data_IF_312056708559
#
_entry.id   IF_312056708559
#
_cell.length_a   1.000
_cell.length_b   1.000
_cell.length_c   1.000
_cell.angle_alpha   90.00
_cell.angle_beta   90.00
_cell.angle_gamma   90.00
#
_symmetry.space_group_name_H-M   'P 1'
#
loop_
_entity.id
_entity.type
_entity.pdbx_description
1 polymer ?
#
# COMPACT_ATOMS: atom_id res chain seq x y z
N UNK A 1 -15.94 6.80 17.20
CA UNK A 1 -15.54 5.41 17.71
C UNK A 1 -15.50 4.20 16.90
N UNK A 2 -15.25 3.27 16.53
CA UNK A 2 -15.82 2.64 15.62
C UNK A 2 -16.65 1.30 16.43
N UNK A 3 -17.63 0.50 15.56
CA UNK A 3 -18.19 -0.38 16.28
C UNK A 3 -17.60 -1.87 16.26
N UNK A 4 -16.78 -2.82 17.54
CA UNK A 4 -16.76 -3.89 17.09
C UNK A 4 -16.98 -4.27 16.55
N UNK A 5 -18.33 -4.92 16.40
CA UNK A 5 -18.84 -5.80 16.19
C UNK A 5 -19.43 -5.79 14.55
N UNK A 6 -19.86 -4.29 13.78
CA UNK A 6 -20.23 -3.94 12.13
C UNK A 6 -19.04 -3.24 11.60
N UNK A 7 -17.87 -2.55 12.58
CA UNK A 7 -16.79 -1.61 11.99
C UNK A 7 -17.70 -0.28 11.33
N UNK A 8 -18.52 0.34 12.20
CA UNK A 8 -19.41 1.13 11.40
C UNK A 8 -18.99 2.17 12.19
N UNK A 9 -18.36 3.70 12.36
CA UNK A 9 -18.16 4.97 12.80
C UNK A 9 -19.40 5.25 13.61
N UNK A 10 -19.23 5.84 14.82
CA UNK A 10 -20.68 6.61 15.71
C UNK A 10 -19.22 7.49 16.27
N UNK A 11 -20.14 8.29 16.91
CA UNK A 11 -19.74 9.49 17.64
C UNK A 11 -18.76 8.95 18.76
N UNK A 12 -18.15 10.09 19.39
CA UNK A 12 -17.61 9.35 20.55
C UNK A 12 -18.49 9.47 21.74
N UNK A 13 -19.80 10.44 21.76
CA UNK A 13 -20.60 10.57 22.76
C UNK A 13 -21.77 9.20 22.78
N UNK A 14 -22.04 8.16 21.62
CA UNK A 14 -22.63 7.25 21.05
C UNK A 14 -22.57 6.41 22.17
N UNK A 15 -23.78 6.08 22.64
CA UNK A 15 -23.82 4.60 23.73
C UNK A 15 -24.18 3.56 22.87
N UNK A 16 -24.37 3.81 21.73
CA UNK A 16 -25.39 2.49 20.81
C UNK A 16 -24.29 2.92 19.28
N UNK A 17 -24.32 1.95 18.82
CA UNK A 17 -23.88 1.72 17.28
C UNK A 17 -25.01 2.17 16.16
N UNK A 18 -24.70 3.40 15.32
CA UNK A 18 -26.55 3.61 14.72
C UNK A 18 -26.31 2.77 13.21
N UNK A 19 -25.61 1.88 13.26
CA UNK A 19 -26.08 1.04 12.50
C UNK A 19 -26.68 -0.95 12.79
N UNK A 20 -26.08 -1.35 14.43
CA UNK A 20 -25.93 -2.41 14.69
C UNK A 20 -26.59 -2.49 15.83
N UNK A 21 -27.02 -1.41 16.52
CA UNK A 21 -27.54 -1.34 17.52
C UNK A 21 -26.53 -1.59 19.07
N UNK A 22 -25.57 -2.31 18.78
CA UNK A 22 -24.27 -2.57 19.80
C UNK A 22 -23.79 -1.68 20.85
N UNK A 23 -24.06 -2.25 21.78
CA UNK A 23 -23.70 -1.34 22.95
C UNK A 23 -21.60 -0.82 22.39
N UNK A 24 -21.51 0.47 22.62
CA UNK A 24 -20.39 1.20 22.10
C UNK A 24 -19.68 0.71 23.53
N UNK A 25 -18.44 0.92 23.86
CA UNK A 25 -18.01 1.06 25.11
C UNK A 25 -17.66 2.64 25.40
N UNK A 26 -18.18 2.67 26.49
CA UNK A 26 -17.99 4.27 27.35
C UNK A 26 -16.30 4.77 26.82
N UNK A 27 -16.17 5.65 26.28
CA UNK A 27 -14.57 6.24 25.94
C UNK A 27 -14.28 6.97 27.49
N UNK A 28 -13.60 6.08 27.86
CA UNK A 28 -12.75 6.45 28.63
C UNK A 28 -11.89 6.87 27.63
N UNK A 29 -11.18 8.17 27.46
CA UNK A 29 -10.17 8.17 27.04
C UNK A 29 -9.01 7.51 26.77
N UNK A 30 -8.87 6.61 25.66
CA UNK A 30 -7.48 5.26 25.86
C UNK A 30 -5.97 5.83 26.38
N UNK A 31 -5.39 5.54 27.31
CA UNK A 31 -4.05 6.35 27.46
C UNK A 31 -3.29 6.56 25.92
N UNK A 32 -3.34 7.67 25.01
CA UNK A 32 -2.76 7.85 23.87
C UNK A 32 -1.34 7.56 24.69
N UNK A 33 -0.94 6.17 23.89
CA UNK A 33 0.36 6.20 23.83
C UNK A 33 1.47 7.03 22.93
N UNK A 34 1.09 8.59 23.06
CA UNK A 34 1.64 9.32 22.48
C UNK A 34 2.26 10.07 23.43
N UNK A 35 3.42 10.26 23.34
CA UNK A 35 3.86 11.59 24.46
C UNK A 35 3.41 12.65 24.21
N UNK A 36 2.81 13.06 25.40
CA UNK A 36 2.13 14.87 25.46
C UNK A 36 3.12 16.02 24.75
N UNK A 37 4.22 15.88 24.39
CA UNK A 37 5.38 16.68 23.72
C UNK A 37 4.73 16.45 22.28
N UNK A 38 5.19 15.32 21.76
CA UNK A 38 4.91 14.96 20.20
C UNK A 38 3.25 14.95 19.58
N UNK A 39 2.14 15.00 20.66
CA UNK A 39 0.99 15.39 20.55
C UNK A 39 0.78 16.78 20.58
N UNK A 40 1.54 17.64 21.56
CA UNK A 40 1.64 19.07 21.12
C UNK A 40 2.19 19.97 20.12
N UNK A 41 3.42 19.12 19.78
CA UNK A 41 3.93 19.98 18.51
C UNK A 41 3.10 19.39 16.89
N UNK A 42 2.43 17.94 17.09
CA UNK A 42 1.74 17.85 16.02
C UNK A 42 0.55 18.39 16.09
N UNK A 43 -0.09 19.41 16.85
CA UNK A 43 -1.12 20.04 16.74
C UNK A 43 -1.03 21.49 16.58
N UNK A 44 0.03 22.07 16.86
CA UNK A 44 0.72 22.96 16.49
C UNK A 44 1.08 22.92 15.10
N UNK A 45 1.97 22.02 14.60
CA UNK A 45 2.38 22.27 13.22
C UNK A 45 1.19 21.97 12.20
N UNK A 46 -0.03 21.26 12.55
CA UNK A 46 -1.31 21.14 12.04
C UNK A 46 -2.25 22.22 11.86
N UNK A 47 -2.21 23.39 12.79
CA UNK A 47 -3.10 24.14 13.01
C UNK A 47 -4.03 23.94 13.62
N UNK A 48 -4.02 23.18 14.93
CA UNK A 48 -5.88 22.57 15.38
C UNK A 48 -6.66 22.39 14.14
N UNK A 49 -6.16 21.93 13.19
CA UNK A 49 -7.51 21.49 12.09
C UNK A 49 -7.75 19.76 12.08
N UNK A 50 -6.93 19.11 13.19
CA UNK A 50 -6.88 17.79 12.89
C UNK A 50 -7.08 17.69 14.68
N UNK A 51 -7.73 16.77 15.35
CA UNK A 51 -8.10 16.25 16.74
C UNK A 51 -7.23 14.70 16.17
N UNK A 52 -6.13 14.25 16.73
CA UNK A 52 -5.60 13.75 16.62
C UNK A 52 -6.05 12.15 17.80
N UNK A 53 -6.61 11.05 17.12
CA UNK A 53 -7.39 9.99 18.17
C UNK A 53 -6.58 9.13 18.57
N UNK A 54 -5.60 8.30 17.92
CA UNK A 54 -4.51 7.50 18.42
C UNK A 54 -3.10 7.24 17.69
N UNK A 55 -2.07 6.70 17.91
CA UNK A 55 -0.94 6.25 16.87
C UNK A 55 -1.63 4.84 16.52
N UNK A 56 -1.78 4.69 15.42
CA UNK A 56 -2.01 3.58 14.17
C UNK A 56 -0.90 2.47 14.34
N UNK A 57 0.06 3.08 14.08
CA UNK A 57 1.87 2.30 14.25
C UNK A 57 3.06 3.16 13.90
N UNK A 58 4.16 2.78 13.60
CA UNK A 58 5.38 3.53 13.34
C UNK A 58 5.93 2.41 12.68
N UNK A 59 6.37 2.97 11.66
CA UNK A 59 7.36 2.50 10.58
C UNK A 59 8.53 2.67 10.39
N UNK A 60 9.36 2.37 9.23
CA UNK A 60 11.18 3.13 9.94
C UNK A 60 11.08 4.58 9.61
N UNK A 61 10.29 5.69 8.80
CA UNK A 61 10.49 6.80 8.53
C UNK A 61 9.46 7.97 9.30
N UNK A 62 8.23 7.01 9.76
CA UNK A 62 6.99 7.49 10.09
C UNK A 62 6.37 7.35 11.01
N UNK A 63 5.72 7.92 11.33
CA UNK A 63 4.26 7.84 13.47
C UNK A 63 3.71 8.26 11.96
N UNK A 64 2.46 6.89 11.89
CA UNK A 64 0.91 7.08 11.82
C UNK A 64 0.21 7.00 12.57
N UNK A 65 -0.54 8.42 12.78
CA UNK A 65 -1.73 8.99 13.35
C UNK A 65 -3.05 8.68 13.15
N UNK A 66 -4.46 8.16 13.87
CA UNK A 66 -5.70 7.82 12.98
C UNK A 66 -5.97 9.19 13.59
N UNK A 67 -6.40 10.18 13.02
CA UNK A 67 -7.46 11.83 13.37
C UNK A 67 -8.32 12.02 12.70
N UNK A 68 -8.80 13.14 13.07
CA UNK A 68 -10.34 13.55 12.53
C UNK A 68 -10.60 14.84 12.20
N UNK A 69 -10.89 15.46 11.10
CA UNK A 69 -10.82 16.82 10.69
C UNK A 69 -11.98 17.56 12.00
N UNK A 70 -11.64 18.56 11.99
CA UNK A 70 -12.27 19.59 13.36
C UNK A 70 -13.67 19.53 12.51
N UNK A 71 -13.44 20.39 11.62
CA UNK A 71 -14.66 20.82 11.06
C UNK A 71 -15.56 19.59 10.26
N UNK A 72 -14.92 19.09 9.40
CA UNK A 72 -15.30 17.53 9.04
C UNK A 72 -16.36 16.62 9.40
N UNK A 73 -15.83 16.12 10.71
CA UNK A 73 -15.60 15.51 11.22
C UNK A 73 -15.75 14.21 10.78
N UNK A 74 -14.81 14.05 10.00
CA UNK A 74 -14.33 12.92 8.69
C UNK A 74 -12.92 12.16 9.34
N UNK A 75 -12.96 11.06 9.61
CA UNK A 75 -11.58 10.11 9.95
C UNK A 75 -10.74 10.11 8.66
N UNK A 76 -9.23 10.58 9.34
CA UNK A 76 -7.95 10.92 8.37
C UNK A 76 -6.80 10.17 8.83
N UNK A 77 -6.06 9.59 8.33
CA UNK A 77 -4.55 9.20 9.00
C UNK A 77 -3.75 10.67 8.70
N UNK A 78 -2.67 11.18 9.27
CA UNK A 78 -1.85 12.04 9.83
C UNK A 78 -0.21 11.07 9.95
N UNK A 79 0.55 11.09 8.43
CA UNK A 79 1.72 10.11 8.15
C UNK A 79 2.90 11.35 8.82
N UNK A 80 3.62 11.64 9.81
CA UNK A 80 4.05 12.22 10.45
C UNK A 80 5.73 11.72 10.37
N UNK A 81 6.89 12.17 9.71
CA UNK A 81 8.46 12.15 9.43
C UNK A 81 8.90 12.08 10.81
N UNK A 82 9.89 11.02 11.12
CA UNK A 82 10.51 10.74 12.52
C UNK A 82 11.69 12.05 12.75
N UNK A 83 11.43 12.48 13.57
CA UNK A 83 12.06 13.36 13.99
C UNK A 83 13.64 13.53 13.63
N UNK A 84 14.37 12.26 13.73
CA UNK A 84 15.49 11.67 13.61
C UNK A 84 15.95 11.93 12.20
N UNK A 85 14.99 11.90 11.32
CA UNK A 85 15.13 11.97 9.68
C UNK A 85 14.65 13.38 9.37
N UNK A 86 13.92 13.96 9.82
CA UNK A 86 13.46 15.38 9.87
C UNK A 86 14.62 16.02 10.09
N UNK A 87 15.40 16.01 10.71
CA UNK A 87 17.34 16.97 11.39
C UNK A 87 17.68 16.86 9.94
N UNK A 88 17.48 15.80 9.02
CA UNK A 88 18.32 15.80 7.75
C UNK A 88 17.57 16.12 6.91
N UNK A 89 18.03 17.50 6.00
CA UNK A 89 17.43 18.43 5.31
C UNK A 89 17.44 17.55 3.87
N UNK A 90 18.11 16.43 3.41
CA UNK A 90 17.94 16.41 2.59
C UNK A 90 16.89 14.80 2.42
N UNK A 91 16.76 14.35 3.47
CA UNK A 91 15.40 13.62 3.63
C UNK A 91 14.21 14.11 3.53
N UNK A 92 14.16 15.30 4.45
CA UNK A 92 13.33 16.14 4.27
C UNK A 92 12.78 16.59 2.96
N UNK A 93 13.49 17.03 2.00
CA UNK A 93 12.86 17.48 0.71
C UNK A 93 12.99 16.42 -0.04
N UNK A 94 13.30 15.25 0.37
CA UNK A 94 12.94 14.06 -0.75
C UNK A 94 11.82 13.85 0.07
N UNK A 95 11.20 13.73 1.03
CA UNK A 95 9.80 13.24 1.65
C UNK A 95 8.60 14.14 1.27
N UNK A 96 9.17 15.65 1.28
CA UNK A 96 8.17 16.55 0.00
C UNK A 96 7.92 16.34 -0.98
N UNK A 97 9.12 16.16 -2.03
CA UNK A 97 8.97 16.30 -3.48
C UNK A 97 8.36 15.00 -3.54
N UNK A 98 8.43 13.59 -2.96
CA UNK A 98 7.89 12.44 -3.45
C UNK A 98 6.38 12.62 -2.87
N UNK A 99 6.39 13.57 -1.54
CA UNK A 99 4.48 13.87 -1.35
C UNK A 99 3.68 14.64 -2.28
N UNK A 100 4.76 15.89 -2.86
CA UNK A 100 4.66 16.56 -4.14
C UNK A 100 3.87 15.70 -5.59
N UNK A 101 4.85 14.70 -5.74
CA UNK A 101 4.61 13.99 -6.42
C UNK A 101 2.79 13.05 -6.78
N UNK A 102 2.88 12.46 -5.63
CA UNK A 102 1.52 11.33 -5.21
C UNK A 102 0.41 12.58 -5.18
N UNK A 103 0.87 13.87 -4.81
CA UNK A 103 -0.66 14.54 -4.20
C UNK A 103 -1.36 14.48 -5.94
N UNK A 104 -0.39 15.00 -6.67
CA UNK A 104 -1.01 15.20 -8.64
C UNK A 104 -1.71 13.59 -8.81
N UNK A 105 -1.17 12.40 -8.67
CA UNK A 105 -2.28 11.75 -8.64
C UNK A 105 -3.85 11.61 -8.28
N UNK A 106 -3.97 11.65 -8.79
CA UNK A 106 -5.71 11.63 -8.64
C UNK A 106 -6.21 10.17 -9.74
N UNK A 107 -6.69 9.09 -9.03
CA UNK A 107 -6.86 7.84 -9.57
C UNK A 107 -7.88 6.89 -8.25
N UNK A 108 -9.26 6.10 -9.12
CA UNK A 108 -9.88 5.73 -7.98
C UNK A 108 -9.62 4.56 -6.80
N UNK A 109 -7.98 4.35 -7.57
CA UNK A 109 -7.34 3.18 -6.86
C UNK A 109 -5.91 4.20 -6.38
N UNK A 110 -5.97 5.34 -6.14
CA UNK A 110 -4.74 5.72 -5.27
C UNK A 110 -5.01 6.44 -4.33
N UNK A 111 -4.55 6.06 -3.34
CA UNK A 111 -4.49 7.21 -2.02
C UNK A 111 -4.38 8.32 -1.92
N UNK A 112 -5.21 8.84 -2.16
CA UNK A 112 -5.23 10.68 -2.24
C UNK A 112 -4.43 11.43 -0.95
N UNK A 113 -3.27 12.51 -1.75
CA UNK A 113 -3.00 13.37 -0.11
C UNK A 113 -4.28 14.21 -0.27
N UNK A 114 -4.74 14.47 0.82
CA UNK A 114 -5.41 15.59 1.06
C UNK A 114 -5.23 16.51 1.73
N UNK A 115 -3.73 16.46 2.49
CA UNK A 115 -3.48 18.07 2.88
C UNK A 115 -1.97 17.40 3.22
N UNK A 116 -0.94 18.37 3.17
CA UNK A 116 0.65 18.23 3.77
C UNK A 116 0.63 19.75 4.28
N UNK A 117 2.00 19.47 5.05
CA UNK A 117 2.21 20.49 5.62
C UNK A 117 3.95 20.26 6.93
N UNK A 118 4.24 21.53 6.91
CA UNK A 118 5.93 21.67 7.58
C UNK A 118 5.74 22.63 8.65
N UNK A 119 6.02 22.24 9.87
CA UNK A 119 5.95 23.44 10.88
C UNK A 119 7.42 22.68 11.51
N UNK A 120 8.24 23.42 12.09
CA UNK A 120 9.59 23.52 12.74
C UNK A 120 10.25 22.31 12.25
N UNK A 121 10.65 21.03 13.02
CA UNK A 121 10.94 19.68 12.56
C UNK A 121 9.89 19.45 12.30
N UNK A 122 8.29 19.34 12.32
CA UNK A 122 7.31 18.47 11.84
C UNK A 122 7.06 18.44 10.30
N UNK A 123 7.56 17.58 9.60
CA UNK A 123 6.66 17.59 8.54
C UNK A 123 5.99 16.02 8.20
N UNK A 124 4.41 16.69 7.91
CA UNK A 124 3.50 15.77 7.74
C UNK A 124 2.85 15.59 6.65
N UNK A 125 1.78 13.95 6.39
CA UNK A 125 1.20 13.83 5.03
C UNK A 125 -0.35 13.78 5.75
N UNK A 126 -1.28 14.29 5.88
CA UNK A 126 -2.68 13.75 5.83
C UNK A 126 -3.73 12.73 4.25
N UNK A 127 -4.37 11.91 4.92
CA UNK A 127 -4.66 11.33 3.49
C UNK A 127 -5.84 10.65 4.30
N UNK A 128 -7.03 9.61 3.29
CA UNK A 128 -8.10 9.02 4.28
C UNK A 128 -8.12 7.94 4.88
N UNK A 129 -8.79 8.30 6.04
CA UNK A 129 -8.63 6.89 6.64
C UNK A 129 -9.69 5.41 5.59
N UNK A 130 -8.88 4.57 5.72
CA UNK A 130 -9.41 3.55 4.96
C UNK A 130 -10.06 2.16 5.94
N UNK A 131 -10.97 2.17 5.90
CA UNK A 131 -11.43 1.43 7.22
C UNK A 131 -11.94 -0.27 7.03
N UNK A 132 -11.36 -0.67 5.77
CA UNK A 132 -11.58 -2.01 5.22
C UNK A 132 -9.63 -2.69 5.96
N UNK A 133 -8.97 -1.88 6.64
CA UNK A 133 -7.58 -2.62 6.67
C UNK A 133 -6.83 -2.29 5.34
N UNK A 134 -5.52 -3.13 5.73
CA UNK A 134 -4.65 -3.93 4.40
C UNK A 134 -4.72 -5.29 4.53
N UNK A 135 -3.81 -5.20 2.88
CA UNK A 135 -3.69 -6.50 2.51
C UNK A 135 -2.91 -7.52 3.37
N UNK A 136 -2.08 -6.59 4.07
CA UNK A 136 -1.38 -7.82 4.99
C UNK A 136 -2.02 -8.04 6.81
N UNK A 137 -3.08 -6.96 6.82
CA UNK A 137 -4.25 -7.64 7.80
C UNK A 137 -5.17 -8.54 7.44
N UNK A 138 -5.45 -8.63 5.93
CA UNK A 138 -6.03 -9.50 5.06
C UNK A 138 -5.46 -11.38 5.52
N UNK A 139 -4.12 -11.06 4.82
CA UNK A 139 -3.11 -11.95 4.74
C UNK A 139 -3.04 -12.76 6.49
N UNK A 140 -2.71 -11.89 7.51
CA UNK A 140 -2.67 -12.61 8.43
C UNK A 140 -3.71 -13.17 9.08
N UNK A 141 -5.01 -12.66 9.01
CA UNK A 141 -6.41 -13.68 9.06
C UNK A 141 -6.60 -14.38 8.34
N UNK A 142 -6.37 -14.45 7.22
CA UNK A 142 -7.19 -15.79 5.94
C UNK A 142 -5.70 -16.70 5.62
N UNK A 143 -4.55 -16.20 5.50
CA UNK A 143 -3.48 -16.86 5.00
C UNK A 143 -3.38 -16.43 4.05
N UNK A 144 -4.63 -16.78 3.04
CA UNK A 144 -4.45 -17.08 1.60
C UNK A 144 -5.87 -16.26 0.84
N UNK A 145 -6.14 -15.97 -0.26
CA UNK A 145 -6.91 -15.08 -0.92
C UNK A 145 -7.28 -15.72 -1.66
N UNK A 146 -8.56 -16.17 -2.42
CA UNK A 146 -9.31 -16.95 -3.44
C UNK A 146 -8.67 -16.29 -4.79
N UNK A 147 -8.92 -17.15 -5.74
CA UNK A 147 -7.96 -16.49 -7.28
C UNK A 147 -8.95 -15.76 -7.77
N UNK A 148 -10.07 -15.90 -7.59
CA UNK A 148 -10.97 -14.56 -8.42
C UNK A 148 -10.58 -12.91 -6.87
N UNK A 149 -11.12 -13.32 -5.93
CA UNK A 149 -10.17 -12.13 -5.57
C UNK A 149 -8.92 -11.43 -5.30
N UNK A 150 -8.12 -12.44 -5.53
CA UNK A 150 -6.51 -11.72 -5.79
C UNK A 150 -6.16 -11.72 -7.00
N UNK A 151 -6.96 -12.05 -8.27
CA UNK A 151 -6.88 -11.21 -9.85
C UNK A 151 -7.33 -9.68 -9.58
N UNK A 152 -8.58 -9.66 -8.75
CA UNK A 152 -9.63 -8.33 -8.67
C UNK A 152 -8.50 -7.51 -8.11
N UNK A 153 -7.82 -7.89 -6.60
CA UNK A 153 -7.13 -6.54 -6.31
C UNK A 153 -5.49 -6.45 -7.01
N UNK A 154 -5.08 -7.63 -7.51
CA UNK A 154 -4.03 -7.26 -8.49
C UNK A 154 -4.12 -6.37 -9.73
N UNK A 155 -5.51 -6.59 -10.50
CA UNK A 155 -6.02 -5.84 -11.16
C UNK A 155 -5.88 -4.18 -10.94
N UNK A 156 -6.64 -4.03 -10.19
CA UNK A 156 -6.86 -2.87 -9.58
C UNK A 156 -5.20 -2.09 -8.89
N UNK A 157 -4.48 -2.71 -8.49
CA UNK A 157 -3.01 -2.48 -8.14
C UNK A 157 -2.69 -1.98 -10.14
N UNK A 158 -2.51 -3.21 -10.52
CA UNK A 158 -1.62 -2.84 -12.09
C UNK A 158 -2.41 -1.40 -12.61
N UNK A 159 -3.53 -1.08 -12.66
CA UNK A 159 -4.12 0.03 -13.19
C UNK A 159 -3.75 1.33 -12.18
N UNK A 160 -3.69 1.09 -11.04
CA UNK A 160 -3.11 2.43 -10.34
C UNK A 160 -1.86 3.00 -10.47
N UNK A 161 -0.51 1.96 -10.83
CA UNK A 161 0.56 1.65 -10.95
C UNK A 161 0.58 2.27 -13.07
N UNK A 162 -0.13 2.06 -13.26
CA UNK A 162 0.09 1.98 -15.14
C UNK A 162 -0.05 3.52 -14.61
N UNK A 163 -1.00 4.27 -14.27
CA UNK A 163 -1.32 5.76 -14.00
C UNK A 163 -0.52 6.69 -13.50
N UNK A 164 0.02 6.12 -12.51
CA UNK A 164 1.30 6.79 -11.54
C UNK A 164 2.48 6.25 -12.84
N UNK A 165 2.92 5.61 -13.38
CA UNK A 165 4.39 5.09 -14.15
C UNK A 165 3.70 6.36 -15.28
N UNK A 166 2.68 6.76 -16.16
CA UNK A 166 2.66 7.42 -17.17
C UNK A 166 2.80 9.16 -16.87
N UNK A 167 2.25 8.78 -15.52
CA UNK A 167 2.99 10.57 -14.72
C UNK A 167 4.26 10.61 -14.08
N UNK A 168 5.12 9.89 -14.51
CA UNK A 168 6.20 10.01 -14.08
C UNK A 168 6.98 9.31 -12.22
N UNK A 169 5.82 8.46 -11.97
CA UNK A 169 5.87 8.10 -10.19
C UNK A 169 6.28 6.60 -10.49
N UNK A 170 7.32 6.04 -10.41
CA UNK A 170 7.16 4.90 -9.80
C UNK A 170 7.34 4.42 -8.64
N UNK A 171 6.76 3.66 -7.95
CA UNK A 171 5.65 3.32 -6.59
C UNK A 171 7.57 2.46 -5.84
N UNK A 172 7.91 1.54 -6.16
CA UNK A 172 8.93 0.84 -6.10
C UNK A 172 9.05 0.33 -4.27
N UNK A 173 7.90 0.45 -4.09
CA UNK A 173 7.37 -0.49 -2.79
C UNK A 173 6.04 -0.86 -2.59
N UNK A 174 6.22 -1.78 -3.81
CA UNK A 174 4.95 -2.54 -3.43
C UNK A 174 4.94 -3.71 -2.59
N UNK A 175 4.18 -3.55 -1.09
CA UNK A 175 3.50 -4.40 -0.27
C UNK A 175 2.21 -5.03 0.11
N UNK A 176 2.00 -5.51 0.77
CA UNK A 176 0.56 -5.79 1.30
C UNK A 176 0.11 -4.87 2.16
N UNK A 177 1.30 -3.76 2.90
CA UNK A 177 1.02 -2.97 3.62
C UNK A 177 0.29 -1.82 3.09
N UNK A 178 1.23 -2.06 1.82
CA UNK A 178 0.72 -0.59 1.34
C UNK A 178 -0.62 -0.56 0.30
N UNK A 179 -0.96 -1.73 0.66
CA UNK A 179 -2.54 -2.26 -0.03
C UNK A 179 -3.85 -1.67 0.55
N UNK A 180 -4.12 -0.28 0.63
CA UNK A 180 -5.27 -0.30 1.96
C UNK A 180 -6.64 -0.71 0.82
N UNK A 181 -7.84 -0.71 1.50
CA UNK A 181 -9.61 -0.88 1.45
C UNK A 181 -10.15 -0.47 1.98
N UNK A 182 -11.17 0.43 1.13
CA UNK A 182 -12.34 0.68 1.48
C UNK A 182 -13.21 0.40 2.11
N UNK A 183 -14.82 0.79 2.37
CA UNK A 183 -15.67 0.29 3.00
C UNK A 183 -16.70 -0.88 2.21
N UNK A 184 -16.18 -0.56 1.40
CA UNK A 184 -17.09 -1.57 -0.40
C UNK A 184 -15.55 -2.46 -0.68
N UNK A 185 -14.45 -2.70 -0.19
CA UNK A 185 -13.58 -3.80 -0.59
C UNK A 185 -12.46 -2.95 -1.78
N UNK A 186 -12.99 -1.77 -2.11
CA UNK A 186 -11.85 -1.36 -3.56
C UNK A 186 -10.56 -0.68 -2.64
N UNK A 187 -9.58 -1.26 -3.66
CA UNK A 187 -8.21 -0.89 -3.65
C UNK A 187 -7.84 0.66 -3.21
N UNK A 188 -6.83 0.74 -2.60
CA UNK A 188 -6.28 2.51 -2.22
C UNK A 188 -4.92 1.64 -2.23
N UNK A 189 -3.89 2.47 -2.82
CA UNK A 189 -2.36 1.87 -3.14
C UNK A 189 -2.31 2.93 -3.07
N UNK A 190 -1.08 3.30 -1.28
CA UNK A 190 -0.55 4.24 -0.71
C UNK A 190 0.90 4.13 -0.69
N UNK A 191 1.91 5.26 -0.57
CA UNK A 191 2.97 5.38 0.03
C UNK A 191 3.18 5.47 -1.41
N UNK A 192 3.48 6.06 -2.52
CA UNK A 192 4.56 6.11 -3.57
C UNK A 192 5.72 7.00 -3.53
N UNK A 193 6.53 5.72 -3.09
CA UNK A 193 7.92 6.49 -3.20
C UNK A 193 8.90 6.80 -2.00
N UNK A 194 8.06 7.01 -1.08
CA UNK A 194 8.52 7.83 0.43
C UNK A 194 9.49 7.36 0.92
N UNK A 195 9.29 6.03 0.82
CA UNK A 195 10.69 4.91 1.29
C UNK A 195 11.66 4.90 0.43
N UNK A 196 11.91 5.15 -0.61
CA UNK A 196 12.91 5.00 -1.31
C UNK A 196 14.65 5.71 -1.62
N UNK A 197 14.08 6.89 -0.49
CA UNK A 197 15.33 7.43 -0.46
C UNK A 197 16.73 6.73 0.26
N UNK A 198 16.54 5.69 0.98
CA UNK A 198 17.66 4.66 1.11
C UNK A 198 18.09 3.77 0.34
N UNK A 199 17.32 3.44 -0.84
CA UNK A 199 18.21 2.18 -1.44
C UNK A 199 18.80 2.77 -2.49
N UNK A 200 19.26 3.73 -3.21
CA UNK A 200 19.86 4.10 -4.10
C UNK A 200 21.77 3.94 -3.23
N UNK A 201 22.23 2.92 -3.45
CA UNK A 201 23.49 2.46 -3.22
C UNK A 201 24.07 2.57 -2.18
N UNK A 202 23.68 1.81 -1.22
CA UNK A 202 24.84 1.27 -0.15
C UNK A 202 23.28 -0.33 0.94
N UNK A 203 23.91 -1.17 0.51
CA UNK A 203 24.07 -2.33 2.16
C UNK A 203 24.67 -1.31 2.80
N UNK A 204 24.27 -1.05 3.34
CA UNK A 204 25.20 -0.18 4.75
C UNK A 204 25.97 -0.90 5.65
N UNK A 205 27.49 -0.79 5.63
CA UNK A 205 28.46 -2.13 6.54
C UNK A 205 27.71 -2.69 7.77
N UNK A 206 26.32 -2.13 8.19
CA UNK A 206 25.69 -2.52 9.60
C UNK A 206 24.70 -4.22 9.05
N UNK A 207 24.84 -4.32 8.04
CA UNK A 207 23.73 -5.50 7.48
C UNK A 207 22.16 -5.28 7.83
N UNK A 208 22.15 -4.71 8.08
CA UNK A 208 20.62 -3.92 8.25
C UNK A 208 20.07 -3.55 7.52
N UNK A 209 19.87 -4.15 6.12
CA UNK A 209 18.11 -4.05 5.22
C UNK A 209 17.26 -3.26 5.59
N UNK A 210 16.91 -1.86 5.86
CA UNK A 210 15.44 -1.34 6.19
C UNK A 210 14.80 -1.20 4.81
N UNK A 211 13.82 -2.07 5.18
CA UNK A 211 12.67 -2.81 3.78
C UNK A 211 12.55 -3.90 4.21
N UNK A 212 11.10 -4.75 3.79
CA UNK A 212 10.64 -6.34 3.29
C UNK A 212 11.38 -6.63 1.79
N UNK A 213 12.77 -7.24 1.98
CA UNK A 213 13.31 -7.98 1.17
C UNK A 213 12.50 -9.01 0.02
N UNK A 214 11.27 -8.88 0.47
CA UNK A 214 10.32 -10.26 0.24
C UNK A 214 10.06 -9.66 -1.17
N UNK A 215 9.64 -8.49 -1.43
CA UNK A 215 8.77 -7.74 -2.42
C UNK A 215 9.76 -7.01 -3.26
N UNK A 216 11.10 -6.62 -3.08
CA UNK A 216 11.93 -6.51 -4.17
C UNK A 216 12.26 -7.35 -5.11
N UNK A 217 12.25 -6.10 -6.34
CA UNK A 217 12.46 -6.56 -7.88
C UNK A 217 14.12 -7.42 -8.16
N UNK A 218 14.63 -8.14 -8.72
CA UNK A 218 16.25 -8.12 -9.26
C UNK A 218 16.86 -7.37 -9.30
N UNK A 219 16.21 -6.50 -10.02
CA UNK A 219 17.29 -5.32 -10.05
C UNK A 219 17.25 -3.90 -9.36
N UNK A 220 16.46 -3.67 -8.51
CA UNK A 220 16.31 -3.05 -6.84
C UNK A 220 17.13 -4.07 -5.81
N UNK A 221 17.79 -5.69 -6.12
CA UNK A 221 18.26 -6.07 -5.39
C UNK A 221 19.81 -6.12 -5.89
N UNK A 222 19.98 -5.79 -6.88
CA UNK A 222 21.29 -5.42 -7.86
C UNK A 222 21.86 -3.78 -7.49
N UNK A 223 20.59 -2.88 -7.11
CA UNK A 223 21.06 -1.70 -7.16
C UNK A 223 21.29 -0.74 -8.17
N UNK A 224 20.05 -1.57 -9.29
CA UNK A 224 20.15 -1.06 -10.91
C UNK A 224 19.58 0.39 -10.93
N UNK A 225 19.16 1.23 -12.29
CA UNK A 225 18.00 1.59 -12.45
C UNK A 225 16.95 0.90 -12.58
N UNK A 226 15.95 1.30 -11.66
CA UNK A 226 14.24 0.71 -11.47
C UNK A 226 13.57 1.51 -12.66
N UNK A 227 12.74 0.93 -13.47
CA UNK A 227 11.64 1.23 -13.86
C UNK A 227 10.40 0.66 -13.53
N UNK A 228 9.00 1.29 -14.19
CA UNK A 228 7.84 0.32 -13.97
C UNK A 228 7.42 -0.89 -13.66
N UNK A 229 8.32 -1.43 -14.73
CA UNK A 229 8.05 -2.81 -14.53
C UNK A 229 9.01 -4.00 -13.20
N UNK A 230 9.51 -2.83 -12.43
CA UNK A 230 10.00 -3.73 -11.14
C UNK A 230 8.43 -3.30 -10.21
N UNK A 231 7.48 -2.31 -10.32
CA UNK A 231 6.66 -2.44 -9.38
C UNK A 231 5.22 -3.75 -10.17
N UNK A 232 5.88 -4.01 -11.35
CA UNK A 232 5.18 -5.50 -12.10
C UNK A 232 5.50 -6.55 -11.84
N UNK A 233 6.95 -6.69 -11.20
CA UNK A 233 7.55 -8.14 -10.59
C UNK A 233 6.73 -7.80 -9.29
N UNK A 234 6.84 -6.78 -8.13
CA UNK A 234 6.15 -6.64 -7.54
C UNK A 234 4.69 -7.08 -6.72
N UNK A 235 3.90 -6.30 -7.72
CA UNK A 235 2.90 -7.23 -8.02
C UNK A 235 2.21 -8.57 -8.08
N UNK A 236 3.34 -9.33 -8.62
CA UNK A 236 3.44 -10.32 -9.24
C UNK A 236 3.80 -11.38 -7.76
N UNK A 237 4.86 -10.80 -6.81
CA UNK A 237 4.92 -11.09 -5.56
C UNK A 237 3.73 -11.30 -4.84
N UNK A 238 2.93 -10.28 -4.90
CA UNK A 238 1.45 -10.12 -3.92
C UNK A 238 0.82 -10.73 -4.35
N UNK A 239 0.51 -11.11 -5.43
CA UNK A 239 -0.44 -12.24 -6.42
C UNK A 239 0.14 -13.45 -5.75
N UNK A 240 1.21 -14.13 -5.69
CA UNK A 240 1.97 -14.80 -5.65
C UNK A 240 1.30 -15.71 -4.04
N UNK A 241 1.78 -14.53 -2.82
CA UNK A 241 1.33 -14.65 -1.62
C UNK A 241 0.30 -14.61 -1.63
N UNK A 242 -1.04 -14.00 -2.12
CA UNK A 242 -2.00 -14.04 -2.12
C UNK A 242 -2.58 -15.39 -2.25
N UNK A 243 -1.91 -16.08 -3.22
CA UNK A 243 -2.48 -17.26 -3.65
C UNK A 243 -1.87 -18.93 -2.58
N UNK A 244 -0.57 -18.47 -2.03
CA UNK A 244 -0.01 -19.73 -1.69
C UNK A 244 0.16 -19.00 -0.31
N UNK A 245 -0.41 -17.84 0.53
CA UNK A 245 0.34 -17.45 1.38
C UNK A 245 1.64 -17.30 2.37
N UNK A 246 2.07 -17.28 1.44
CA UNK A 246 3.89 -16.90 1.65
C UNK A 246 4.27 -16.48 0.39
N UNK A 247 5.43 -15.36 0.36
CA UNK A 247 6.32 -15.45 -0.73
C UNK A 247 6.90 -16.36 -1.33
N UNK A 248 7.77 -16.24 -2.85
CA UNK A 248 8.14 -17.46 -3.51
C UNK A 248 9.65 -17.66 -2.75
N UNK A 249 10.13 -16.63 -2.03
CA UNK A 249 11.42 -16.70 -1.50
C UNK A 249 11.43 -16.06 -0.30
N UNK A 250 12.52 -16.74 0.67
CA UNK A 250 12.50 -16.63 2.02
C UNK A 250 14.44 -16.67 2.28
N UNK A 251 14.74 -16.55 3.22
CA UNK A 251 15.89 -16.81 3.68
C UNK A 251 16.69 -15.53 5.46
N UNK A 252 17.39 -16.66 5.74
CA UNK A 252 17.93 -16.31 6.72
C UNK A 252 18.45 -14.73 7.12
N UNK A 253 18.59 -13.96 6.05
CA UNK A 253 18.16 -12.64 6.34
C UNK A 253 18.24 -11.44 4.84
N UNK A 254 18.47 -10.27 4.80
CA UNK A 254 18.14 -9.48 3.56
C UNK A 254 18.88 -9.52 1.90
N UNK A 255 19.98 -10.59 2.44
CA UNK A 255 21.21 -10.82 1.41
C UNK A 255 20.52 -11.78 0.68
N UNK A 256 20.36 -13.22 1.45
CA UNK A 256 19.64 -14.29 1.19
C UNK A 256 18.63 -14.09 0.21
N UNK A 257 17.75 -13.56 0.86
CA UNK A 257 16.78 -13.19 0.15
C UNK A 257 16.61 -12.33 -1.59
N UNK A 258 16.94 -11.21 -1.45
CA UNK A 258 17.82 -10.62 -2.87
C UNK A 258 18.57 -11.34 -3.23
N UNK A 259 19.61 -12.00 -3.08
CA UNK A 259 20.51 -13.46 -4.00
C UNK A 259 19.40 -14.03 -4.46
N UNK A 260 17.74 -14.62 -4.20
CA UNK A 260 17.00 -15.71 -4.40
C UNK A 260 16.26 -14.34 -5.53
N UNK A 261 15.96 -13.61 -5.31
CA UNK A 261 15.40 -12.52 -6.27
C UNK A 261 15.79 -12.67 -7.09
N UNK A 262 17.45 -12.57 -7.23
CA UNK A 262 18.36 -12.43 -8.48
C UNK A 262 18.29 -13.50 -9.60
N UNK A 263 18.11 -14.84 -9.07
CA UNK A 263 19.06 -15.85 -9.53
C UNK A 263 18.26 -17.21 -9.49
N UNK A 264 17.32 -17.55 -8.31
CA UNK A 264 16.35 -18.84 -8.16
C UNK A 264 15.09 -18.28 -8.88
N UNK A 265 15.02 -19.24 -9.66
CA UNK A 265 13.25 -19.55 -10.40
C UNK A 265 12.38 -19.54 -8.97
N UNK A 266 11.14 -18.91 -9.21
CA UNK A 266 9.99 -19.53 -8.51
C UNK A 266 9.58 -20.69 -8.82
N UNK A 267 8.59 -21.31 -7.66
CA UNK A 267 8.23 -22.38 -8.12
C UNK A 267 6.62 -21.88 -8.87
N UNK A 268 5.76 -22.45 -9.66
CA UNK A 268 4.60 -22.28 -10.28
C UNK A 268 3.56 -21.86 -8.99
N UNK A 269 2.94 -21.35 -8.89
CA UNK A 269 1.77 -20.96 -7.86
C UNK A 269 0.88 -22.90 -7.32
N UNK A 270 0.28 -23.03 -9.10
CA UNK A 270 -0.55 -24.30 -9.45
C UNK A 270 0.59 -25.83 -9.51
N UNK A 271 1.60 -25.57 -8.96
CA UNK A 271 2.44 -26.54 -8.50
C UNK A 271 3.05 -26.73 -7.69
N UNK A 272 2.59 -25.69 -6.47
CA UNK A 272 2.09 -25.35 -4.96
C UNK A 272 0.59 -26.19 -4.72
N UNK A 273 -0.02 -25.66 -4.95
CA UNK A 273 -1.46 -25.70 -4.81
C UNK A 273 -2.48 -26.00 -6.17
N UNK A 274 -2.91 -27.09 -6.11
CA UNK A 274 -3.23 -27.25 -7.66
C UNK A 274 -4.44 -27.05 -7.52
N UNK A 275 -5.39 -26.33 -6.70
CA UNK A 275 -6.47 -25.34 -6.88
C UNK A 275 -6.26 -24.49 -7.23
N UNK A 276 -4.71 -23.63 -7.54
CA UNK A 276 -4.69 -22.45 -7.99
C UNK A 276 -5.03 -22.68 -9.99
N UNK A 277 -5.49 -21.58 -10.54
CA UNK A 277 -6.28 -21.97 -11.31
C UNK A 277 -4.77 -21.22 -12.55
N UNK A 278 -4.09 -22.74 -13.63
CA UNK A 278 -2.87 -22.42 -14.56
C UNK A 278 -2.70 -20.94 -15.56
N UNK A 279 -4.16 -20.83 -15.63
CA UNK A 279 -3.97 -19.37 -16.35
C UNK A 279 -3.51 -18.02 -15.91
N UNK A 280 -3.95 -18.33 -14.22
CA UNK A 280 -3.68 -17.25 -13.39
C UNK A 280 -2.07 -17.39 -13.00
N UNK A 281 -1.55 -18.17 -12.34
CA UNK A 281 -0.62 -19.02 -12.34
C UNK A 281 0.39 -18.37 -13.42
N UNK A 282 -0.12 -18.71 -14.54
CA UNK A 282 1.09 -17.84 -15.87
C UNK A 282 1.34 -17.20 -15.69
N UNK A 283 0.28 -16.17 -15.32
CA UNK A 283 0.32 -14.43 -15.39
C UNK A 283 1.40 -14.31 -14.16
N UNK A 284 1.43 -14.63 -13.14
CA UNK A 284 2.28 -14.33 -11.47
C UNK A 284 3.43 -14.81 -12.47
N UNK A 285 3.83 -15.93 -12.82
CA UNK A 285 5.18 -16.36 -13.31
C UNK A 285 5.53 -15.21 -14.41
N UNK A 286 4.68 -14.64 -15.25
CA UNK A 286 5.13 -13.68 -16.19
C UNK A 286 5.93 -12.83 -15.26
N UNK A 287 5.06 -11.92 -14.51
CA UNK A 287 5.16 -10.52 -13.89
C UNK A 287 6.85 -11.11 -12.89
N UNK A 288 7.12 -12.24 -12.29
CA UNK A 288 8.32 -12.74 -11.88
C UNK A 288 9.31 -13.46 -12.83
N UNK A 289 9.41 -13.28 -13.86
CA UNK A 289 9.73 -13.18 -14.72
C UNK A 289 11.52 -12.44 -14.62
N UNK A 290 13.10 -13.04 -14.40
CA UNK A 290 14.21 -12.47 -13.81
C UNK A 290 14.58 -11.10 -14.97
N UNK A 291 14.93 -11.03 -16.51
CA UNK A 291 14.82 -10.14 -17.34
C UNK A 291 13.68 -9.32 -17.18
N UNK A 292 13.56 -7.94 -17.24
CA UNK A 292 12.53 -7.05 -16.82
C UNK A 292 11.72 -6.97 -18.29
N UNK A 293 12.58 -7.50 -19.21
CA UNK A 293 11.99 -7.06 -20.36
C UNK A 293 10.88 -8.47 -21.53
N UNK A 294 10.81 -9.14 -20.28
CA UNK A 294 10.12 -10.53 -20.32
C UNK A 294 9.00 -10.61 -19.18
N UNK A 295 8.87 -9.66 -18.75
CA UNK A 295 7.64 -9.36 -17.88
C UNK A 295 6.80 -8.54 -19.01
N UNK A 296 5.70 -8.02 -18.28
CA UNK A 296 4.55 -7.30 -18.74
C UNK A 296 5.31 -5.94 -18.79
N UNK A 297 5.02 -4.93 -19.95
CA UNK A 297 5.89 -4.17 -20.32
C UNK A 297 4.96 -2.49 -19.86
N UNK A 298 3.86 -2.45 -19.50
CA UNK A 298 3.12 -1.90 -18.76
C UNK A 298 1.87 -2.42 -17.70
N UNK A 299 1.92 -1.48 -16.25
CA UNK A 299 0.51 -1.89 -15.53
C UNK A 299 -0.85 -2.12 -16.16
N UNK A 300 -0.94 -1.47 -17.09
CA UNK A 300 -2.31 -1.54 -18.41
C UNK A 300 -1.98 -3.25 -19.12
N UNK A 301 -1.33 -3.37 -19.76
CA UNK A 301 -0.83 -4.83 -20.18
C UNK A 301 -1.58 -5.91 -19.13
N UNK A 302 -0.70 -5.99 -17.84
CA UNK A 302 -0.78 -7.11 -16.53
C UNK A 302 -2.59 -6.70 -15.98
N UNK A 303 -3.06 -5.52 -16.15
CA UNK A 303 -4.31 -5.15 -15.99
C UNK A 303 -5.49 -6.19 -16.85
N UNK A 304 -5.20 -5.66 -17.96
CA UNK A 304 -5.75 -6.77 -18.87
C UNK A 304 -5.92 -7.73 -19.31
N UNK A 305 -4.59 -8.65 -18.96
CA UNK A 305 -4.57 -10.16 -18.92
C UNK A 305 -5.25 -10.72 -17.61
N UNK A 306 -5.28 -10.02 -16.23
CA UNK A 306 -5.79 -10.40 -15.11
C UNK A 306 -7.59 -10.00 -15.21
N UNK A 307 -7.93 -9.25 -16.16
CA UNK A 307 -9.19 -8.60 -16.68
C UNK A 307 -9.65 -9.43 -17.24
N UNK A 308 -9.01 -10.25 -18.22
CA UNK A 308 -9.64 -11.56 -19.12
C UNK A 308 -9.49 -12.96 -18.17
N UNK A 309 -8.59 -13.10 -17.27
CA UNK A 309 -8.73 -14.11 -16.73
C UNK A 309 -9.76 -14.22 -15.53
N UNK A 310 -10.23 -13.02 -15.16
CA UNK A 310 -11.50 -12.90 -14.12
C UNK A 310 -13.19 -13.24 -15.07
N UNK A 311 -12.86 -12.56 -16.51
CA UNK A 311 -14.02 -13.03 -17.77
C UNK A 311 -14.16 -14.44 -17.84
N UNK A 312 -13.00 -14.99 -18.02
CA UNK A 312 -13.24 -16.15 -18.31
C UNK A 312 -13.81 -16.86 -17.44
N UNK A 313 -13.65 -16.88 -16.10
CA UNK A 313 -13.93 -17.23 -14.63
C UNK A 313 -15.23 -17.45 -14.56
N UNK A 314 -15.98 -16.39 -15.63
CA UNK A 314 -17.48 -16.32 -14.84
C UNK A 314 -17.56 -15.38 -13.96
N UNK A 315 -16.80 -14.51 -13.78
CA UNK A 315 -16.81 -13.08 -13.11
C UNK A 315 -16.60 -12.04 -13.51
N UNK A 316 -16.77 -12.08 -15.05
CA UNK A 316 -17.34 -10.92 -15.92
C UNK A 316 -17.97 -10.20 -15.69
N UNK A 317 -19.32 -10.13 -14.99
CA UNK A 317 -20.09 -9.64 -14.18
C UNK A 317 -19.94 -8.64 -12.39
N UNK A 318 -18.80 -9.03 -12.05
CA UNK A 318 -18.18 -8.63 -10.80
C UNK A 318 -17.99 -6.99 -10.69
N UNK A 319 -18.66 -6.69 -10.06
CA UNK A 319 -18.49 -5.02 -9.50
C UNK A 319 -17.00 -4.53 -9.74
N UNK A 320 -16.51 -5.24 -9.72
CA UNK A 320 -14.96 -5.32 -9.65
C UNK A 320 -14.14 -5.44 -10.89
N UNK A 321 -14.51 -6.33 -11.96
CA UNK A 321 -13.81 -6.19 -13.40
C UNK A 321 -14.20 -5.02 -13.70
N UNK A 322 -15.93 -4.67 -13.82
CA UNK A 322 -15.92 -3.19 -14.57
C UNK A 322 -15.22 -1.89 -13.83
N UNK A 323 -15.03 -2.06 -12.64
CA UNK A 323 -13.86 -0.38 -11.88
C UNK A 323 -12.87 -0.69 -12.37
N UNK A 324 -12.52 -1.33 -12.41
CA UNK A 324 -11.04 -1.87 -13.20
C UNK A 324 -10.67 -1.30 -14.02
N UNK A 325 -11.83 -2.07 -15.23
CA UNK A 325 -12.30 -0.90 -16.74
C UNK A 325 -12.44 -0.18 -16.58
N UNK A 326 -13.64 0.65 -15.88
CA UNK A 326 -13.26 1.94 -15.61
C UNK A 326 -12.14 2.92 -15.20
N UNK A 327 -11.68 3.04 -14.27
CA UNK A 327 -10.51 3.07 -13.79
C UNK A 327 -9.33 2.88 -15.20
N UNK A 328 -8.77 2.24 -15.90
CA UNK A 328 -8.27 2.44 -17.19
C UNK A 328 -9.10 2.88 -18.08
N UNK A 329 -10.21 3.15 -18.06
CA UNK A 329 -10.53 4.28 -18.99
C UNK A 329 -10.40 5.58 -18.57
N UNK A 330 -10.70 5.89 -17.39
CA UNK A 330 -10.30 7.30 -16.88
C UNK A 330 -9.25 7.78 -17.34
N UNK A 331 -7.92 7.11 -17.03
CA UNK A 331 -6.70 7.34 -17.21
C UNK A 331 -6.00 7.36 -18.61
N UNK A 332 -7.03 7.29 -19.40
CA UNK A 332 -6.68 7.41 -21.10
C UNK A 332 -6.64 8.38 -21.78
N UNK A 333 -6.88 9.52 -20.66
CA UNK A 333 -7.71 11.41 -21.39
C UNK A 333 -6.12 12.03 -20.83
N UNK A 334 -5.01 11.80 -21.60
CA UNK A 334 -4.32 13.22 -21.54
C UNK A 334 -5.38 14.74 -21.69
N UNK A 335 -5.52 15.46 -20.37
CA UNK A 335 -5.73 16.85 -20.73
C UNK A 335 -4.41 17.44 -21.18
#
# INVERSE_FOLDING_TARGET
MFCTECGTWNRASAARCTRCNAALPEVSAPPFDIPDDELRELRQATGNRYTIVKRLGSGGMAHVYLARHVVLGRPLVIKVLHKTLAQEEEMRLRFRREAEAAARLVHPFVCAIADMGSAGEVDYLVMPYYAGGSLADRLARQKTVPATPAASIAAQVACALDYAHRHGVIHRDIKPDNILFDEDGNVALTDFGIATARFHGRLTASGRAMGTPHYMSPEQAMGKLVDGRSDLYAVGLLLYEMLIGRPPFDGEDSYAVGYKHVHEAPVAPDHIDGKVPAALSAIVMKCLAKPASDRYDRGFELADALIAYLAGAGSAGSADARMARAARQTGLTPH
#
